data_IF_108538471384
#
_entry.id   IF_108538471384
#
_cell.length_a   1.000
_cell.length_b   1.000
_cell.length_c   1.000
_cell.angle_alpha   90.00
_cell.angle_beta   90.00
_cell.angle_gamma   90.00
#
_symmetry.space_group_name_H-M   'P 1'
#
loop_
_entity.id
_entity.type
_entity.pdbx_description
1 polymer ?
#
# COMPACT_ATOMS: atom_id res chain seq x y z
N UNK A 1 24.24 14.27 18.46
CA UNK A 1 23.98 13.31 16.94
C UNK A 1 22.69 14.07 16.41
N UNK A 2 22.40 14.45 15.17
CA UNK A 2 21.57 15.06 14.00
C UNK A 2 20.90 14.00 12.93
N UNK A 3 19.98 13.51 13.40
CA UNK A 3 19.08 12.58 12.31
C UNK A 3 18.71 13.51 11.12
N UNK A 4 18.64 13.69 9.85
CA UNK A 4 18.22 14.44 9.19
C UNK A 4 17.53 13.38 7.97
N UNK A 5 16.02 13.52 7.98
CA UNK A 5 15.12 13.19 7.04
C UNK A 5 14.95 13.20 5.94
N UNK A 6 14.93 12.72 4.74
CA UNK A 6 14.69 13.82 3.17
C UNK A 6 13.15 14.02 2.73
N UNK A 7 12.79 14.69 1.89
CA UNK A 7 11.21 14.83 1.78
C UNK A 7 11.08 15.52 0.56
N UNK A 8 10.02 14.67 -0.34
CA UNK A 8 8.89 13.78 0.07
C UNK A 8 9.48 12.66 0.50
N UNK A 9 8.90 11.57 1.15
CA UNK A 9 9.27 10.36 2.07
C UNK A 9 8.41 9.48 2.03
N UNK A 10 8.03 8.47 2.08
CA UNK A 10 7.32 7.51 1.97
C UNK A 10 6.27 6.90 0.74
N UNK A 11 5.10 6.38 0.44
CA UNK A 11 4.73 6.04 -0.55
C UNK A 11 4.25 7.14 -1.72
N UNK A 12 4.38 6.84 -3.15
CA UNK A 12 3.40 7.52 -4.19
C UNK A 12 2.40 6.98 -4.02
N UNK A 13 1.15 7.75 -4.96
CA UNK A 13 0.21 7.75 -5.24
C UNK A 13 -0.19 6.66 -5.73
N UNK A 14 0.38 5.51 -6.13
CA UNK A 14 0.44 4.32 -6.95
C UNK A 14 0.31 3.04 -5.72
N UNK A 15 1.25 3.53 -5.43
CA UNK A 15 1.40 2.48 -3.74
C UNK A 15 0.41 2.51 -2.81
N UNK A 16 0.13 3.87 -2.82
CA UNK A 16 -1.55 3.82 -1.63
C UNK A 16 -2.44 3.39 -2.40
N UNK A 17 -2.69 3.57 -3.52
CA UNK A 17 -3.74 3.07 -4.74
C UNK A 17 -3.82 1.75 -4.28
N UNK A 18 -2.78 0.66 -4.72
CA UNK A 18 -2.64 -0.30 -4.72
C UNK A 18 -3.03 -1.08 -3.31
N UNK A 19 -2.57 -0.56 -2.38
CA UNK A 19 -2.75 -0.95 -1.22
C UNK A 19 -4.69 -0.79 -0.54
N UNK A 20 -4.88 0.07 -0.82
CA UNK A 20 -6.31 0.85 -0.32
C UNK A 20 -7.16 -0.65 -1.40
N UNK A 21 -6.83 -0.47 -2.73
CA UNK A 21 -7.81 -1.04 -3.49
C UNK A 21 -7.34 -2.93 -3.34
N UNK A 22 -6.76 -3.48 -2.15
CA UNK A 22 -6.34 -4.35 -2.06
C UNK A 22 -7.38 -4.65 -0.69
N UNK A 23 -7.12 -3.82 0.49
CA UNK A 23 -8.28 -3.53 1.31
C UNK A 23 -9.45 -3.40 1.07
N UNK A 24 -10.30 -2.39 0.15
CA UNK A 24 -11.44 -2.53 -0.30
C UNK A 24 -11.91 -3.97 -1.02
N UNK A 25 -10.97 -4.74 -1.69
CA UNK A 25 -11.44 -6.10 -2.15
C UNK A 25 -11.82 -7.38 -1.10
N UNK A 26 -11.05 -7.08 0.15
CA UNK A 26 -11.42 -8.00 1.63
C UNK A 26 -12.62 -7.14 2.05
N UNK A 27 -12.82 -6.20 2.12
CA UNK A 27 -13.72 -5.62 2.91
C UNK A 27 -15.06 -6.54 2.02
N UNK A 28 -15.18 -6.44 0.47
CA UNK A 28 -16.40 -6.68 0.12
C UNK A 28 -16.43 -8.10 -0.56
N UNK A 29 -15.18 -8.69 -0.26
CA UNK A 29 -15.35 -10.05 -1.11
C UNK A 29 -15.37 -11.20 -0.28
N UNK A 30 -14.33 -10.37 0.83
CA UNK A 30 -13.88 -11.53 2.29
C UNK A 30 -12.78 -12.44 1.87
N UNK A 31 -12.16 -13.38 2.48
CA UNK A 31 -11.22 -13.75 1.85
C UNK A 31 -11.16 -15.40 1.61
N UNK A 32 -10.22 -15.79 0.97
CA UNK A 32 -8.44 -15.69 -0.01
C UNK A 32 -9.12 -14.25 -0.72
N UNK A 33 -8.63 -13.05 -1.11
CA UNK A 33 -7.69 -12.22 -2.47
C UNK A 33 -6.67 -12.66 -2.23
N UNK A 34 -6.67 -12.97 -3.46
CA UNK A 34 -4.81 -13.38 -4.67
C UNK A 34 -4.71 -12.29 -5.31
N UNK A 35 -3.44 -11.95 -5.18
CA UNK A 35 -2.54 -10.91 -5.64
C UNK A 35 -1.37 -11.48 -6.62
N UNK A 36 -1.50 -10.98 -7.61
CA UNK A 36 -0.29 -11.42 -8.94
C UNK A 36 0.86 -10.99 -8.42
N UNK A 37 2.32 -11.31 -8.04
CA UNK A 37 3.44 -11.08 -7.31
C UNK A 37 3.13 -10.27 -5.90
N UNK A 38 4.31 -9.25 -5.29
CA UNK A 38 4.27 -8.55 -4.58
C UNK A 38 3.10 -7.40 -4.87
N UNK A 39 2.41 -6.58 -3.85
CA UNK A 39 1.62 -5.65 -4.27
C UNK A 39 2.47 -3.95 -4.11
#
# INVERSE_FOLDING_TARGET
MKILLASPRGFCAGVNMAIDTLETAIRLYGTPIYVFHEI
#
